data_IF_675262640167
#
_entry.id   IF_675262640167
#
_cell.length_a   1.000
_cell.length_b   1.000
_cell.length_c   1.000
_cell.angle_alpha   90.00
_cell.angle_beta   90.00
_cell.angle_gamma   90.00
#
_symmetry.space_group_name_H-M   'P 1'
#
loop_
_entity.id
_entity.type
_entity.pdbx_description
1 polymer ?
#
# COMPACT_ATOMS: atom_id res chain seq x y z
N UNK A 1 -1.65 15.59 -3.33
CA UNK A 1 -1.45 13.97 -3.53
C UNK A 1 -1.47 13.55 -4.22
N UNK A 2 -0.30 12.40 -4.75
CA UNK A 2 -0.04 12.22 -6.32
C UNK A 2 -1.34 11.14 -6.82
N UNK A 3 -1.17 11.53 -7.83
CA UNK A 3 -2.69 11.33 -8.86
C UNK A 3 -2.39 9.80 -9.35
N UNK A 4 -2.66 8.73 -9.27
CA UNK A 4 -2.10 7.51 -9.50
C UNK A 4 -3.36 7.21 -11.01
N UNK A 5 -2.87 7.18 -12.14
CA UNK A 5 -3.77 6.79 -13.47
C UNK A 5 -2.93 5.06 -13.66
N UNK A 6 -4.11 4.35 -13.45
CA UNK A 6 -3.83 3.12 -13.90
C UNK A 6 -4.34 1.96 -13.06
N UNK A 7 -5.35 2.37 -11.79
CA UNK A 7 -5.88 0.91 -11.03
C UNK A 7 -5.42 1.78 -9.36
N UNK A 8 -6.32 0.51 -8.89
CA UNK A 8 -6.49 1.10 -7.26
C UNK A 8 -5.35 0.55 -6.56
N UNK A 9 -4.64 1.37 -5.73
CA UNK A 9 -3.67 0.77 -5.06
C UNK A 9 -3.77 -0.13 -4.27
N UNK A 10 -3.32 -1.28 -4.03
CA UNK A 10 -3.64 -1.87 -2.95
C UNK A 10 -3.57 -2.02 -1.91
N UNK A 11 -4.34 -2.29 -1.15
CA UNK A 11 -5.10 -2.14 0.46
C UNK A 11 -3.79 -3.01 1.42
N UNK A 12 -3.61 -1.89 2.52
CA UNK A 12 -2.43 -2.86 3.74
C UNK A 12 -3.62 -4.14 4.26
N UNK A 13 -4.84 -4.15 4.31
CA UNK A 13 -5.52 -4.98 5.12
C UNK A 13 -6.31 -5.65 4.58
N UNK A 14 -6.91 -5.80 3.16
CA UNK A 14 -7.52 -6.37 2.43
C UNK A 14 -6.25 -7.07 1.16
N UNK A 15 -6.60 -8.22 0.39
CA UNK A 15 -5.95 -8.83 -0.72
C UNK A 15 -4.37 -9.59 -0.38
N UNK A 16 -3.80 -9.03 -1.39
CA UNK A 16 -2.63 -9.98 -1.68
C UNK A 16 -1.37 -8.82 -1.06
N UNK A 17 -0.65 -9.28 0.18
CA UNK A 17 -0.43 -8.60 1.21
C UNK A 17 1.01 -8.02 0.46
N UNK A 18 1.67 -9.35 -0.80
CA UNK A 18 3.14 -9.26 -1.76
C UNK A 18 2.70 -8.42 -2.14
N UNK A 19 1.42 -8.07 -3.44
CA UNK A 19 1.65 -7.31 -4.10
C UNK A 19 1.52 -5.73 -3.59
N UNK A 20 0.76 -5.67 -2.04
CA UNK A 20 1.16 -4.15 -1.33
C UNK A 20 2.75 -3.97 -1.26
N UNK A 21 3.08 -4.44 -0.46
CA UNK A 21 4.24 -4.46 -0.04
C UNK A 21 5.43 -4.08 -1.49
N UNK A 22 5.41 -4.71 -2.65
CA UNK A 22 6.12 -4.74 -3.67
C UNK A 22 5.18 -2.71 -4.45
N UNK A 23 4.08 -2.81 -3.90
CA UNK A 23 4.04 -2.03 -4.60
C UNK A 23 4.40 -0.31 -3.78
N UNK A 24 4.36 -0.58 -2.21
CA UNK A 24 4.92 0.38 -1.38
C UNK A 24 6.70 0.56 -1.76
N UNK A 25 7.67 -0.12 -1.70
CA UNK A 25 8.95 -0.48 -2.28
C UNK A 25 8.98 0.02 -3.93
N UNK A 26 8.21 -0.47 -4.06
CA UNK A 26 8.31 0.51 -6.19
C UNK A 26 8.27 2.04 -6.09
N UNK A 27 7.13 2.86 -5.16
CA UNK A 27 7.11 4.09 -4.65
C UNK A 27 7.72 4.75 -4.06
N UNK A 28 8.38 4.05 -3.01
CA UNK A 28 9.43 4.72 -2.59
C UNK A 28 10.49 4.58 -1.81
N UNK A 29 10.89 3.27 -2.30
CA UNK A 29 12.61 3.14 -2.40
C UNK A 29 13.03 3.67 -3.77
N UNK A 30 14.35 3.86 -3.89
CA UNK A 30 14.96 4.49 -5.27
C UNK A 30 15.07 3.03 -5.46
N UNK A 31 14.98 2.50 -6.46
CA UNK A 31 15.39 1.33 -6.94
C UNK A 31 15.85 1.80 -9.49
N UNK A 32 16.60 1.11 -9.50
CA UNK A 32 16.92 0.91 -11.28
C UNK A 32 16.74 -0.95 -11.41
N UNK A 33 17.05 -1.44 -10.81
CA UNK A 33 17.06 -2.74 -10.93
C UNK A 33 16.05 -3.59 -10.07
N UNK A 34 15.44 -4.85 -10.61
CA UNK A 34 14.35 -5.34 -9.59
C UNK A 34 15.30 -6.12 -8.53
N UNK A 35 16.20 -6.25 -8.69
CA UNK A 35 17.25 -6.67 -7.38
C UNK A 35 17.29 -5.77 -6.23
N UNK A 36 17.35 -4.40 -6.50
CA UNK A 36 16.96 -2.91 -5.85
C UNK A 36 15.90 -3.13 -4.77
N UNK A 37 14.89 -3.93 -5.25
CA UNK A 37 13.44 -4.04 -4.66
C UNK A 37 13.74 -5.03 -3.67
N UNK A 38 14.06 -5.90 -3.97
CA UNK A 38 13.89 -7.53 -3.18
C UNK A 38 15.39 -8.33 -3.77
N UNK A 39 15.46 -9.28 -2.72
CA UNK A 39 16.66 -10.00 -3.22
C UNK A 39 16.00 -11.56 -3.58
N UNK A 40 16.83 -12.57 -4.14
CA UNK A 40 16.34 -13.51 -5.20
C UNK A 40 15.63 -13.73 -3.81
N UNK A 41 16.23 -14.68 -2.72
CA UNK A 41 16.16 -15.39 -1.46
C UNK A 41 14.98 -14.66 -0.34
N UNK A 42 14.73 -13.06 -0.35
CA UNK A 42 13.42 -12.58 0.66
C UNK A 42 12.53 -12.53 0.12
N UNK A 43 11.33 -12.16 1.38
CA UNK A 43 10.10 -11.89 0.47
C UNK A 43 10.06 -10.57 0.38
N UNK A 44 8.76 -10.18 -0.35
CA UNK A 44 8.30 -9.11 -0.66
C UNK A 44 8.11 -8.17 0.77
N UNK A 45 7.36 -9.07 1.52
CA UNK A 45 7.49 -8.71 3.43
C UNK A 45 8.81 -7.84 4.02
N UNK A 46 9.40 -9.17 3.82
CA UNK A 46 10.71 -9.07 4.79
C UNK A 46 11.54 -7.52 4.02
N UNK A 47 11.56 -7.48 2.75
CA UNK A 47 12.25 -6.48 2.22
C UNK A 47 11.23 -5.36 2.82
N UNK A 48 10.02 -5.23 2.30
CA UNK A 48 9.44 -4.07 3.01
C UNK A 48 9.53 -3.87 4.85
N UNK A 49 10.07 -4.53 5.39
CA UNK A 49 10.04 -3.70 6.69
C UNK A 49 11.55 -4.06 7.38
N UNK A 50 12.25 -4.50 6.24
CA UNK A 50 14.04 -3.97 6.13
C UNK A 50 14.32 -2.27 5.60
N UNK A 51 12.76 -2.04 4.58
CA UNK A 51 13.33 -0.99 4.04
C UNK A 51 12.89 0.34 4.92
N UNK A 52 13.63 1.40 5.81
CA UNK A 52 13.14 2.38 6.28
C UNK A 52 12.75 3.53 5.26
N UNK A 53 11.47 3.28 5.91
CA UNK A 53 10.29 4.33 5.37
C UNK A 53 10.75 6.07 6.17
N UNK A 54 11.01 7.05 5.35
CA UNK A 54 10.74 8.41 6.35
C UNK A 54 9.59 8.84 6.83
N UNK A 55 9.91 9.29 7.82
CA UNK A 55 8.17 10.00 8.09
C UNK A 55 7.20 10.18 7.21
N UNK A 56 7.43 11.16 6.31
CA UNK A 56 6.86 11.58 5.08
C UNK A 56 6.20 10.28 4.18
N UNK A 57 7.21 9.54 4.04
CA UNK A 57 6.49 8.34 2.92
C UNK A 57 5.22 7.63 3.86
N UNK A 58 5.59 7.54 5.36
CA UNK A 58 4.99 6.85 5.98
C UNK A 58 3.49 7.89 6.25
N UNK A 59 3.50 8.81 6.09
CA UNK A 59 2.33 9.54 6.35
C UNK A 59 1.46 9.29 4.87
N UNK A 60 1.96 9.20 3.74
CA UNK A 60 1.94 9.26 2.90
C UNK A 60 0.70 7.64 2.53
N UNK A 61 1.92 6.81 2.83
CA UNK A 61 1.41 4.87 2.65
C UNK A 61 0.13 5.00 3.38
N UNK A 62 0.32 5.84 4.94
CA UNK A 62 -1.18 5.63 5.79
C UNK A 62 -2.45 6.39 5.05
N UNK A 63 -2.55 7.72 4.28
CA UNK A 63 -3.64 8.17 3.91
C UNK A 63 -3.48 7.71 2.43
N UNK A 64 -3.31 6.74 1.97
CA UNK A 64 -3.61 5.83 0.57
C UNK A 64 -4.58 4.63 1.53
N UNK A 65 -4.43 4.39 2.46
CA UNK A 65 -5.33 3.61 3.21
C UNK A 65 -6.40 4.37 3.64
N UNK A 66 -6.77 5.60 4.08
CA UNK A 66 -7.70 6.60 4.28
C UNK A 66 -8.63 6.48 3.23
N UNK A 67 -8.56 6.59 2.03
CA UNK A 67 -9.83 6.92 0.95
C UNK A 67 -10.32 5.57 0.69
N UNK A 68 -9.83 4.18 1.56
CA UNK A 68 -10.48 2.70 1.34
C UNK A 68 -11.49 3.03 3.35
N UNK A 69 -10.57 3.37 4.09
CA UNK A 69 -11.78 3.72 5.09
C UNK A 69 -12.39 4.26 5.07
N UNK A 70 -12.59 5.57 4.29
CA UNK A 70 -13.59 6.43 4.05
C UNK A 70 -14.99 5.87 3.78
N UNK A 71 -14.63 5.17 2.11
CA UNK A 71 -15.65 4.06 1.38
C UNK A 71 -16.31 3.18 2.02
N UNK A 72 -14.79 2.27 2.71
CA UNK A 72 -15.90 1.19 3.61
C UNK A 72 -16.83 1.66 4.75
N UNK A 73 -16.45 2.80 5.41
CA UNK A 73 -17.19 3.66 6.57
C UNK A 73 -18.43 3.98 6.14
N UNK A 74 -18.45 4.60 4.83
CA UNK A 74 -20.08 5.10 3.88
C UNK A 74 -20.74 3.95 3.51
N UNK A 75 -20.59 2.38 2.96
CA UNK A 75 -20.98 1.24 2.62
C UNK A 75 -21.73 0.66 3.89
N UNK A 76 -20.84 0.20 4.86
CA UNK A 76 -21.25 0.08 6.15
C UNK A 76 -22.86 0.53 6.68
N UNK A 77 -22.36 2.26 6.53
CA UNK A 77 -23.63 3.50 7.07
C UNK A 77 -24.58 2.86 6.11
N UNK A 78 -24.92 2.36 5.04
CA UNK A 78 -26.10 2.55 3.42
C UNK A 78 -26.62 1.23 4.18
N UNK A 79 -25.21 -0.21 4.67
CA UNK A 79 -25.71 -1.13 4.47
C UNK A 79 -26.85 -1.36 5.99
N UNK A 80 -26.59 -0.86 6.85
CA UNK A 80 -27.23 -0.47 8.07
C UNK A 80 -28.89 0.27 8.03
N UNK A 81 -28.54 0.86 7.09
CA UNK A 81 -30.22 1.70 7.05
C UNK A 81 -30.82 0.92 5.37
N UNK A 82 -30.37 -0.27 5.31
CA UNK A 82 -31.10 -0.96 4.65
C UNK A 82 -31.70 -2.36 5.47
N UNK A 83 -31.60 -2.49 6.44
CA UNK A 83 -31.63 -3.75 7.54
C UNK A 83 -33.29 -2.96 8.23
#
# INVERSE_FOLDING_TARGET
>A
IPNFIGGAIPRSDKGDQAAYCMTMLTLFKPWRSPADLKDSVSTWDQSFKEHKFTARQNKLIKNFDVRYECNDARDDHFAQMKK
#
